data_IF_893551299102
#
_entry.id   IF_893551299102
#
_cell.length_a   1.000
_cell.length_b   1.000
_cell.length_c   1.000
_cell.angle_alpha   90.00
_cell.angle_beta   90.00
_cell.angle_gamma   90.00
#
_symmetry.space_group_name_H-M   'P 1'
#
loop_
_entity.id
_entity.type
_entity.pdbx_description
1 polymer ?
#
# COMPACT_ATOMS: atom_id res chain seq x y z
N UNK A 1 -8.30 -12.93 -42.88
CA UNK A 1 -7.39 -11.32 -42.95
C UNK A 1 -7.66 -10.57 -41.75
N UNK A 2 -5.86 -10.33 -41.56
CA UNK A 2 -5.70 -10.40 -40.21
C UNK A 2 -6.31 -8.55 -39.45
N UNK A 3 -6.60 -7.84 -38.90
CA UNK A 3 -6.56 -6.68 -38.14
C UNK A 3 -6.76 -6.77 -37.12
N UNK A 4 -4.90 -6.22 -36.38
CA UNK A 4 -4.20 -5.79 -35.58
C UNK A 4 -4.97 -4.63 -35.08
N UNK A 5 -5.56 -4.80 -33.50
CA UNK A 5 -5.77 -3.94 -32.77
C UNK A 5 -4.49 -3.14 -32.09
N UNK A 6 -4.73 -1.91 -33.02
CA UNK A 6 -3.14 -0.68 -32.39
C UNK A 6 -3.45 -0.68 -30.80
N UNK A 7 -2.57 -1.18 -29.95
CA UNK A 7 -2.19 -1.07 -28.87
C UNK A 7 -1.35 0.57 -28.82
N UNK A 8 -2.34 1.64 -28.88
CA UNK A 8 -1.58 3.17 -28.57
C UNK A 8 -1.25 2.73 -27.20
N UNK A 9 -0.21 2.30 -27.10
CA UNK A 9 0.79 2.96 -25.65
C UNK A 9 1.52 4.12 -26.15
N UNK A 10 1.03 5.00 -25.51
CA UNK A 10 1.14 6.24 -25.70
C UNK A 10 2.99 6.24 -24.73
N UNK A 11 3.69 6.30 -25.82
CA UNK A 11 4.57 6.35 -25.44
C UNK A 11 5.45 7.94 -24.77
N UNK A 12 5.33 7.74 -23.19
CA UNK A 12 6.00 9.15 -22.63
C UNK A 12 7.20 9.30 -22.37
N UNK A 13 7.56 8.62 -23.64
CA UNK A 13 9.15 8.32 -23.12
C UNK A 13 10.34 8.86 -24.64
N UNK A 14 9.87 10.26 -25.02
CA UNK A 14 11.06 10.53 -25.98
C UNK A 14 11.83 11.87 -24.99
N UNK A 15 12.72 11.13 -24.82
CA UNK A 15 13.77 12.82 -24.37
C UNK A 15 14.31 12.26 -22.99
N UNK A 16 13.84 11.25 -22.23
CA UNK A 16 14.65 11.65 -21.08
C UNK A 16 15.30 9.84 -20.67
N UNK A 17 16.57 9.64 -20.78
CA UNK A 17 17.63 8.65 -20.42
C UNK A 17 17.26 8.52 -18.94
N UNK A 18 16.15 7.83 -18.21
CA UNK A 18 15.63 7.51 -16.86
C UNK A 18 16.76 5.86 -16.59
N UNK A 19 17.52 5.88 -16.02
CA UNK A 19 18.39 4.71 -15.59
C UNK A 19 17.69 3.48 -15.41
N UNK A 20 18.35 2.27 -15.77
CA UNK A 20 17.56 0.93 -15.53
C UNK A 20 16.77 1.14 -13.87
N UNK A 21 15.98 0.64 -13.59
CA UNK A 21 15.22 0.45 -12.29
C UNK A 21 16.05 -0.07 -11.36
N UNK A 22 16.92 -0.83 -11.41
CA UNK A 22 17.61 -1.41 -10.39
C UNK A 22 18.42 -0.84 -9.94
N UNK A 23 18.74 0.24 -11.12
CA UNK A 23 20.20 1.15 -10.30
C UNK A 23 19.70 2.39 -9.48
N UNK A 24 18.14 2.77 -10.04
CA UNK A 24 17.39 3.76 -9.45
C UNK A 24 17.75 3.06 -8.28
N UNK A 25 16.94 1.98 -7.68
CA UNK A 25 16.88 1.33 -6.70
C UNK A 25 17.55 1.23 -5.96
N UNK A 26 19.00 0.63 -6.39
CA UNK A 26 20.11 0.83 -5.70
C UNK A 26 20.61 2.17 -5.08
N UNK A 27 20.60 2.94 -5.99
CA UNK A 27 21.29 4.33 -5.72
C UNK A 27 20.36 4.81 -4.47
N UNK A 28 18.77 4.52 -4.80
CA UNK A 28 17.98 4.94 -3.48
C UNK A 28 18.34 4.64 -2.56
N UNK A 29 18.86 3.33 -2.33
CA UNK A 29 18.63 2.33 -1.24
C UNK A 29 20.04 2.78 -0.41
N UNK A 30 21.61 3.02 -1.01
CA UNK A 30 22.77 3.56 -0.69
C UNK A 30 22.64 4.85 -0.28
N UNK A 31 21.64 5.67 -0.57
CA UNK A 31 21.37 7.53 -0.47
C UNK A 31 20.86 7.09 1.31
N UNK A 32 19.86 6.25 1.28
CA UNK A 32 18.58 6.60 2.24
C UNK A 32 19.20 5.73 3.54
N UNK A 33 20.48 4.73 3.32
CA UNK A 33 20.85 4.06 4.38
C UNK A 33 22.32 4.66 5.00
N UNK A 34 22.69 5.80 4.11
CA UNK A 34 23.90 6.65 4.32
C UNK A 34 23.24 7.47 5.29
N UNK A 35 22.35 7.97 5.31
CA UNK A 35 21.61 8.90 5.80
C UNK A 35 21.37 8.50 7.69
N UNK A 36 20.56 7.14 7.04
CA UNK A 36 19.81 6.76 8.24
C UNK A 36 20.42 5.00 8.47
N UNK A 37 20.79 4.82 10.13
CA UNK A 37 21.47 3.54 10.24
C UNK A 37 20.54 3.04 10.77
N UNK A 38 19.21 2.60 10.34
CA UNK A 38 18.08 1.97 10.96
C UNK A 38 18.29 0.67 11.99
N UNK A 39 19.61 0.10 12.27
CA UNK A 39 20.31 -1.04 13.20
C UNK A 39 20.30 -0.28 14.35
N UNK A 40 21.00 1.15 14.35
CA UNK A 40 21.27 1.72 15.50
C UNK A 40 19.95 2.60 16.29
N UNK A 41 19.37 2.42 15.29
CA UNK A 41 17.67 2.74 16.23
C UNK A 41 16.41 2.07 15.93
N UNK A 42 17.28 0.64 16.03
CA UNK A 42 16.00 -0.50 16.64
C UNK A 42 14.63 -0.38 15.06
N UNK A 43 14.81 0.26 14.42
CA UNK A 43 14.19 0.45 13.11
C UNK A 43 14.20 -0.50 12.01
N UNK A 44 15.34 -1.97 11.90
CA UNK A 44 15.46 -2.54 10.95
C UNK A 44 14.14 -3.27 10.94
N UNK A 45 13.54 -3.09 9.34
CA UNK A 45 12.62 -3.71 8.75
C UNK A 45 13.36 -5.15 8.45
N UNK A 46 12.64 -6.09 8.50
CA UNK A 46 12.59 -7.46 8.12
C UNK A 46 12.67 -7.56 6.59
N UNK A 47 12.11 -6.51 6.44
CA UNK A 47 12.02 -6.23 4.64
C UNK A 47 12.35 -5.47 3.67
N UNK A 48 12.47 -5.35 2.64
CA UNK A 48 13.45 -4.43 1.69
C UNK A 48 13.02 -3.15 2.14
N UNK A 49 13.53 -2.23 1.35
CA UNK A 49 12.98 -0.51 1.70
C UNK A 49 11.73 -0.68 0.62
N UNK A 50 11.54 -1.25 -0.69
CA UNK A 50 10.63 -0.79 -1.49
C UNK A 50 9.64 -1.63 -1.23
N UNK A 51 9.65 -2.71 -0.56
CA UNK A 51 8.33 -3.92 -0.05
C UNK A 51 7.86 -3.66 1.67
N UNK A 52 8.06 -2.78 1.85
CA UNK A 52 7.61 -2.08 3.57
C UNK A 52 6.78 -1.10 3.48
N UNK A 53 6.41 -0.93 4.04
CA UNK A 53 5.25 0.66 4.28
C UNK A 53 5.92 1.70 4.71
N UNK A 54 6.27 2.61 4.64
CA UNK A 54 7.09 4.10 4.84
C UNK A 54 6.45 4.74 5.96
N UNK A 55 7.25 5.28 6.66
CA UNK A 55 6.60 6.29 7.57
C UNK A 55 7.59 7.47 7.28
N UNK A 56 7.50 8.96 7.35
CA UNK A 56 7.28 9.82 6.69
C UNK A 56 7.80 10.58 7.70
N UNK A 57 8.37 10.87 8.60
CA UNK A 57 8.50 11.93 9.97
C UNK A 57 10.02 12.17 10.06
N UNK A 58 10.13 13.74 10.17
CA UNK A 58 11.37 14.66 9.86
C UNK A 58 11.96 14.45 11.79
N UNK A 59 11.41 14.10 12.80
CA UNK A 59 11.57 14.35 13.95
C UNK A 59 11.86 12.97 14.98
N UNK A 60 11.53 11.99 14.68
CA UNK A 60 11.39 10.85 14.86
C UNK A 60 12.76 10.23 15.52
N UNK A 61 13.88 10.45 14.54
CA UNK A 61 15.18 9.75 14.69
C UNK A 61 15.81 10.90 15.86
N UNK A 62 15.40 12.00 16.37
CA UNK A 62 15.91 13.24 16.81
C UNK A 62 15.63 12.65 18.40
N UNK A 63 13.97 12.25 18.43
CA UNK A 63 13.39 11.56 19.53
C UNK A 63 13.84 10.48 19.90
N UNK A 64 14.21 8.93 19.37
CA UNK A 64 15.09 8.21 19.41
C UNK A 64 16.24 8.40 20.23
N UNK A 65 17.12 9.28 19.45
CA UNK A 65 18.31 9.48 20.29
C UNK A 65 18.50 10.44 21.47
N UNK A 66 17.02 11.22 21.62
CA UNK A 66 17.05 11.18 22.79
C UNK A 66 16.87 10.62 24.06
N UNK A 67 16.09 9.47 23.84
CA UNK A 67 15.67 8.56 24.34
C UNK A 67 14.52 8.90 25.11
N UNK A 68 13.65 9.93 24.21
CA UNK A 68 12.31 10.08 24.45
C UNK A 68 11.21 9.04 23.93
N UNK A 69 12.10 8.31 23.11
CA UNK A 69 10.89 6.89 22.47
C UNK A 69 11.62 5.99 21.92
N UNK A 70 11.20 4.54 22.79
CA UNK A 70 11.90 3.56 23.20
C UNK A 70 11.08 2.67 22.12
N UNK A 71 12.06 1.57 21.14
CA UNK A 71 11.68 0.29 19.99
C UNK A 71 11.65 -0.61 20.90
N UNK A 72 10.49 -1.14 21.02
CA UNK A 72 10.07 -2.63 21.25
C UNK A 72 9.44 -3.66 20.31
N UNK A 73 10.03 -4.49 20.72
CA UNK A 73 9.38 -5.86 20.22
C UNK A 73 8.05 -6.12 19.75
N UNK A 74 7.30 -6.26 19.31
CA UNK A 74 5.45 -7.03 19.52
C UNK A 74 5.05 -6.95 20.90
N UNK A 75 3.79 -6.75 21.44
CA UNK A 75 2.98 -7.10 23.13
C UNK A 75 2.90 -8.49 22.72
N UNK A 76 3.04 -8.85 23.51
CA UNK A 76 2.25 -10.73 23.54
C UNK A 76 0.76 -10.78 24.23
N UNK A 77 0.77 -10.47 25.27
CA UNK A 77 -0.01 -10.06 26.06
C UNK A 77 -0.21 -9.09 27.41
N UNK A 78 -1.12 -8.00 27.60
CA UNK A 78 -2.36 -7.48 28.09
C UNK A 78 -1.55 -7.53 29.84
N UNK A 79 -1.06 -6.70 31.06
CA UNK A 79 -1.31 -7.25 32.21
C UNK A 79 -2.24 -6.51 32.89
N UNK A 80 -2.18 -6.51 34.06
CA UNK A 80 -3.16 -5.59 35.22
C UNK A 80 -2.85 -4.40 34.96
N UNK A 81 -1.43 -3.72 35.59
CA UNK A 81 -0.54 -2.50 35.15
C UNK A 81 0.32 -2.57 33.98
N UNK A 82 0.27 -3.11 33.20
CA UNK A 82 1.31 -2.93 31.67
C UNK A 82 1.17 -3.97 30.72
N UNK A 83 2.17 -4.67 30.09
CA UNK A 83 2.28 -4.74 29.07
C UNK A 83 3.83 -6.00 28.66
N UNK A 84 3.35 -7.38 28.40
CA UNK A 84 4.50 -8.08 28.39
C UNK A 84 4.74 -8.50 26.78
N UNK A 85 5.78 -8.31 26.76
CA UNK A 85 7.07 -8.19 25.17
C UNK A 85 7.09 -9.43 24.40
N UNK A 86 7.12 -8.94 23.50
CA UNK A 86 7.49 -10.94 22.83
C UNK A 86 9.06 -11.54 23.30
N UNK A 87 10.39 -10.63 23.41
CA UNK A 87 11.27 -11.06 24.14
C UNK A 87 10.97 -10.90 25.50
N UNK A 88 9.66 -11.37 26.44
CA UNK A 88 9.65 -11.84 27.42
C UNK A 88 10.12 -10.51 28.54
N UNK A 89 10.35 -9.27 27.89
CA UNK A 89 10.46 -8.14 28.70
C UNK A 89 8.96 -7.63 29.35
N UNK A 90 8.95 -6.97 30.27
CA UNK A 90 7.50 -6.80 31.39
C UNK A 90 7.77 -4.88 31.05
N UNK A 91 6.81 -4.22 30.53
CA UNK A 91 6.41 -2.83 31.06
C UNK A 91 5.13 -2.08 31.86
N UNK A 92 5.62 -1.63 32.57
CA UNK A 92 4.26 -1.02 33.54
C UNK A 92 4.21 0.49 32.46
N UNK A 93 2.69 0.55 32.39
CA UNK A 93 2.29 1.65 31.21
C UNK A 93 0.88 2.14 31.52
N UNK A 94 0.94 3.52 31.42
CA UNK A 94 -0.25 4.37 32.04
C UNK A 94 -1.34 4.23 30.81
N UNK A 95 -1.10 4.60 29.63
CA UNK A 95 -2.04 4.66 28.76
C UNK A 95 -1.19 3.91 27.27
N UNK A 96 -2.37 3.33 26.61
CA UNK A 96 -1.92 2.23 25.01
C UNK A 96 -2.73 3.24 24.11
N UNK A 97 -2.13 3.21 23.18
CA UNK A 97 -2.62 3.96 21.69
C UNK A 97 -2.61 3.02 20.63
N UNK A 98 -3.60 2.51 20.35
CA UNK A 98 -3.53 2.00 18.89
C UNK A 98 -3.13 2.78 17.86
N UNK A 99 -2.23 3.09 17.15
CA UNK A 99 -1.71 3.19 16.10
C UNK A 99 -1.97 2.17 14.97
N UNK A 100 -2.87 1.07 14.63
CA UNK A 100 -2.94 -0.15 13.96
C UNK A 100 -3.41 0.35 12.59
N UNK A 101 -3.78 1.65 12.50
CA UNK A 101 -4.28 1.89 10.67
C UNK A 101 -5.78 1.66 11.55
N UNK A 102 -6.50 1.31 9.79
CA UNK A 102 -8.00 2.12 9.83
C UNK A 102 -8.67 0.67 8.70
N UNK A 103 -9.77 -0.11 8.80
CA UNK A 103 -10.02 -0.43 7.86
C UNK A 103 -11.42 0.55 7.14
N UNK A 104 -11.33 0.40 5.93
CA UNK A 104 -12.44 1.05 4.57
C UNK A 104 -13.50 0.07 5.06
N UNK A 105 -14.80 0.66 4.84
CA UNK A 105 -15.88 0.09 4.82
C UNK A 105 -17.03 0.66 3.97
N UNK A 106 -17.88 0.22 3.40
CA UNK A 106 -18.75 0.57 2.23
C UNK A 106 -20.03 0.51 2.38
N UNK A 107 -20.89 0.96 3.53
CA UNK A 107 -21.99 -0.11 4.18
C UNK A 107 -23.18 0.71 3.26
N UNK A 108 -22.75 1.69 2.38
CA UNK A 108 -24.03 1.98 1.28
C UNK A 108 -23.99 1.06 0.17
N UNK A 109 -23.22 0.12 -0.21
CA UNK A 109 -23.00 -0.68 -1.31
C UNK A 109 -22.82 -2.29 -0.92
N UNK A 110 -23.79 -3.14 -1.42
CA UNK A 110 -23.93 -4.20 -0.98
C UNK A 110 -22.44 -4.84 -1.09
N UNK A 111 -22.73 -6.25 -0.28
CA UNK A 111 -21.16 -6.82 -0.04
C UNK A 111 -20.85 -7.81 -1.30
N UNK A 112 -22.06 -8.11 -1.77
CA UNK A 112 -22.28 -8.94 -3.06
C UNK A 112 -21.57 -7.96 -4.11
N UNK A 113 -21.33 -6.55 -4.54
CA UNK A 113 -20.52 -5.93 -5.23
C UNK A 113 -19.10 -5.57 -4.66
N UNK A 114 -18.78 -5.51 -3.54
CA UNK A 114 -17.48 -4.91 -2.80
C UNK A 114 -17.35 -5.85 -1.33
N UNK A 115 -16.08 -6.67 -1.82
CA UNK A 115 -15.86 -7.65 -0.59
C UNK A 115 -15.46 -6.63 -0.10
N UNK A 116 -16.19 -6.60 1.68
CA UNK A 116 -15.44 -6.11 2.12
C UNK A 116 -14.33 -6.95 3.53
N UNK A 117 -13.62 -7.34 3.01
CA UNK A 117 -12.45 -8.19 3.22
C UNK A 117 -11.28 -7.23 3.76
N UNK A 118 -11.14 -7.56 4.93
CA UNK A 118 -10.45 -6.04 6.39
C UNK A 118 -9.42 -5.38 5.74
N UNK A 119 -8.79 -5.75 4.22
CA UNK A 119 -7.13 -5.90 3.87
C UNK A 119 -7.07 -5.16 2.09
N UNK A 120 -8.22 -5.93 1.35
CA UNK A 120 -8.21 -5.82 0.20
C UNK A 120 -9.42 -6.31 -0.40
N UNK A 121 -10.22 -5.08 -1.26
CA UNK A 121 -11.16 -4.53 -2.37
C UNK A 121 -11.05 -5.28 -3.53
N UNK A 122 -11.51 -6.31 -3.84
CA UNK A 122 -11.32 -7.18 -5.26
C UNK A 122 -11.57 -5.59 -6.45
N UNK A 123 -10.93 -5.01 -6.34
CA UNK A 123 -11.34 -3.87 -7.84
C UNK A 123 -10.28 -4.28 -8.83
N UNK A 124 -10.81 -4.19 -10.08
CA UNK A 124 -10.15 -3.79 -11.27
C UNK A 124 -9.41 -2.37 -11.29
N UNK A 125 -7.82 -2.40 -11.24
CA UNK A 125 -7.06 -1.35 -11.18
C UNK A 125 -7.33 -0.28 -9.90
N UNK A 126 -7.71 -1.06 -9.15
CA UNK A 126 -8.37 0.01 -8.06
C UNK A 126 -9.59 0.62 -7.90
N UNK A 127 -10.39 0.42 -9.47
CA UNK A 127 -11.40 0.95 -9.48
C UNK A 127 -13.23 0.57 -9.63
N UNK A 128 -13.09 -0.47 -10.57
CA UNK A 128 -14.40 -0.95 -11.18
C UNK A 128 -14.35 -2.49 -10.24
N UNK A 129 -15.57 -2.37 -9.85
CA UNK A 129 -15.82 -3.68 -9.17
C UNK A 129 -16.16 -5.07 -10.40
N UNK A 130 -15.05 -5.90 -10.72
CA UNK A 130 -15.04 -6.78 -11.32
C UNK A 130 -16.77 -7.62 -11.46
N UNK A 131 -17.70 -7.61 -10.63
CA UNK A 131 -18.93 -8.06 -10.64
C UNK A 131 -19.51 -7.84 -11.41
N UNK A 132 -19.61 -6.55 -11.48
CA UNK A 132 -20.85 -5.48 -12.19
C UNK A 132 -20.75 -6.09 -13.74
N UNK A 133 -20.13 -6.52 -14.23
CA UNK A 133 -19.72 -6.78 -15.25
C UNK A 133 -19.13 -6.17 -16.39
N UNK A 134 -19.28 -5.55 -17.85
CA UNK A 134 -19.14 -4.64 -18.50
C UNK A 134 -19.61 -3.34 -18.60
N UNK A 135 -20.84 -3.35 -17.97
CA UNK A 135 -21.76 -2.06 -17.60
C UNK A 135 -20.92 -0.69 -17.11
N UNK A 136 -19.72 -1.30 -15.94
CA UNK A 136 -19.48 -0.09 -15.82
C UNK A 136 -19.79 0.95 -14.84
N UNK A 137 -21.10 0.50 -14.09
CA UNK A 137 -21.82 1.65 -13.95
C UNK A 137 -21.76 2.26 -12.40
N UNK A 138 -20.74 1.59 -11.85
CA UNK A 138 -20.01 1.91 -10.26
C UNK A 138 -18.54 2.06 -10.42
N UNK A 139 -17.79 3.27 -9.67
CA UNK A 139 -16.44 3.15 -9.70
C UNK A 139 -15.91 3.57 -8.34
N UNK A 140 -14.72 2.95 -7.90
CA UNK A 140 -14.45 3.50 -6.36
C UNK A 140 -13.56 4.26 -6.97
N UNK A 141 -13.32 5.63 -6.43
CA UNK A 141 -12.11 6.60 -7.01
C UNK A 141 -11.48 6.84 -5.44
N UNK A 142 -9.92 6.57 -5.56
CA UNK A 142 -9.04 6.42 -4.66
C UNK A 142 -8.70 5.47 -3.69
N UNK A 143 -9.70 4.44 -3.74
CA UNK A 143 -9.47 2.96 -2.90
C UNK A 143 -8.19 2.72 -3.47
N UNK A 144 -6.80 3.13 -3.08
CA UNK A 144 -5.89 2.65 -3.60
C UNK A 144 -4.79 3.34 -2.72
N UNK A 145 -3.81 2.34 -2.98
CA UNK A 145 -2.27 2.39 -1.83
C UNK A 145 -1.19 2.76 -2.86
N UNK A 146 -0.82 3.90 -2.70
CA UNK A 146 0.69 4.49 -3.77
C UNK A 146 2.00 4.94 -2.97
N UNK A 147 2.78 4.95 -3.67
CA UNK A 147 4.32 5.60 -2.89
C UNK A 147 3.68 7.45 -3.69
N UNK A 148 3.59 8.17 -3.19
CA UNK A 148 3.66 9.67 -3.75
C UNK A 148 1.96 10.18 -3.45
N UNK A 149 1.75 11.17 -4.12
CA UNK A 149 0.31 11.71 -3.84
C UNK A 149 -0.72 11.20 -4.64
N UNK A 150 -1.77 11.46 -3.65
CA UNK A 150 -3.03 10.88 -3.78
C UNK A 150 -3.94 11.46 -4.92
N UNK A 151 -3.45 12.53 -5.11
CA UNK A 151 -4.88 13.96 -5.56
C UNK A 151 -4.31 13.31 -7.36
N UNK A 152 -3.27 13.45 -8.10
CA UNK A 152 -2.93 12.90 -9.24
C UNK A 152 -3.65 11.28 -9.14
N UNK A 153 -3.26 10.52 -8.87
CA UNK A 153 -4.05 8.93 -9.08
C UNK A 153 -5.45 9.31 -8.68
N UNK A 154 -6.30 9.78 -8.31
CA UNK A 154 -7.47 9.82 -8.07
C UNK A 154 -7.84 10.89 -9.16
N UNK A 155 -7.34 12.03 -9.71
CA UNK A 155 -7.71 12.97 -10.75
C UNK A 155 -7.33 11.87 -12.13
N UNK A 156 -6.37 10.88 -12.57
CA UNK A 156 -6.35 10.39 -13.78
C UNK A 156 -7.63 8.90 -13.69
N UNK A 157 -8.13 8.37 -12.10
CA UNK A 157 -9.14 7.15 -11.96
C UNK A 157 -10.29 8.11 -12.35
N UNK A 158 -10.41 9.43 -11.77
CA UNK A 158 -11.79 9.92 -12.50
C UNK A 158 -12.35 9.89 -13.91
N UNK A 159 -11.11 10.50 -14.56
CA UNK A 159 -10.82 11.12 -15.80
C UNK A 159 -11.43 9.44 -16.35
N UNK A 160 -10.63 8.45 -16.43
CA UNK A 160 -10.71 7.25 -16.97
C UNK A 160 -12.06 6.67 -16.30
N UNK A 161 -12.71 6.65 -15.20
CA UNK A 161 -13.95 6.50 -14.97
C UNK A 161 -15.52 7.12 -16.32
N UNK A 162 -15.22 8.32 -16.09
CA UNK A 162 -16.08 9.46 -16.70
C UNK A 162 -16.11 8.43 -18.17
N UNK A 163 -14.88 8.27 -18.71
CA UNK A 163 -14.96 7.95 -20.00
C UNK A 163 -15.77 6.34 -20.09
N UNK A 164 -15.31 5.66 -19.17
CA UNK A 164 -16.46 4.33 -19.64
C UNK A 164 -17.51 4.54 -18.95
N UNK A 165 -18.12 5.52 -17.99
CA UNK A 165 -19.43 5.51 -18.02
C UNK A 165 -20.31 6.13 -19.05
N UNK A 166 -19.44 7.36 -20.06
CA UNK A 166 -19.78 7.20 -21.11
C UNK A 166 -19.54 6.53 -22.60
N UNK A 167 -19.45 5.20 -22.36
CA UNK A 167 -19.24 4.18 -23.13
C UNK A 167 -17.95 4.91 -24.26
N UNK A 168 -17.60 5.59 -24.22
CA UNK A 168 -15.51 6.18 -24.50
C UNK A 168 -14.52 5.12 -24.26
N UNK A 169 -15.05 4.17 -23.12
CA UNK A 169 -14.06 3.28 -22.98
C UNK A 169 -14.55 1.84 -22.46
N UNK A 170 -14.10 0.94 -23.18
CA UNK A 170 -14.86 -0.44 -22.34
C UNK A 170 -13.94 -0.81 -21.63
N UNK A 171 -14.57 -1.72 -20.57
CA UNK A 171 -13.67 -2.65 -19.46
C UNK A 171 -13.85 -3.72 -20.30
N UNK A 172 -12.52 -4.81 -20.13
CA UNK A 172 -12.50 -6.01 -20.30
C UNK A 172 -13.90 -7.48 -19.56
N UNK A 173 -13.68 -8.37 -20.75
CA UNK A 173 -14.53 -9.22 -19.90
C UNK A 173 -14.42 -9.22 -18.08
N UNK A 174 -15.31 -9.38 -17.46
CA UNK A 174 -15.37 -9.87 -15.42
C UNK A 174 -13.90 -11.00 -15.71
N UNK A 175 -13.85 -12.05 -16.63
CA UNK A 175 -12.81 -12.83 -16.07
C UNK A 175 -11.30 -12.54 -16.44
N UNK A 176 -11.21 -11.45 -17.58
CA UNK A 176 -9.95 -10.92 -17.45
C UNK A 176 -9.95 -9.84 -16.29
N UNK A 177 -10.56 -9.11 -16.13
CA UNK A 177 -10.19 -8.04 -14.79
C UNK A 177 -9.95 -9.00 -13.34
N UNK A 178 -10.46 -10.39 -13.25
CA UNK A 178 -10.71 -11.00 -11.92
C UNK A 178 -9.09 -11.70 -12.30
N UNK A 179 -8.75 -11.99 -13.57
CA UNK A 179 -7.41 -12.57 -13.21
C UNK A 179 -6.53 -11.82 -12.91
N UNK A 180 -6.72 -9.85 -13.60
CA UNK A 180 -5.99 -9.37 -13.38
C UNK A 180 -5.55 -9.16 -12.01
N UNK A 181 -6.91 -8.98 -11.14
CA UNK A 181 -6.79 -8.75 -9.91
C UNK A 181 -5.62 -9.77 -9.07
N UNK A 182 -6.60 -11.01 -8.96
CA UNK A 182 -5.72 -12.09 -8.67
C UNK A 182 -4.00 -12.24 -8.53
N UNK A 183 -3.59 -11.48 -10.28
CA UNK A 183 -2.37 -11.37 -10.20
C UNK A 183 -1.70 -10.60 -9.71
N UNK A 184 -2.62 -9.38 -9.31
CA UNK A 184 -1.75 -8.04 -8.51
C UNK A 184 -1.57 -8.31 -7.32
N UNK A 185 -2.71 -9.12 -6.46
CA UNK A 185 -2.81 -9.45 -5.51
C UNK A 185 -1.91 -10.41 -4.73
N UNK A 186 -1.64 -11.13 -5.69
CA UNK A 186 -0.17 -12.70 -5.90
C UNK A 186 0.98 -11.70 -5.79
N UNK A 187 1.26 -10.53 -6.67
CA UNK A 187 2.22 -9.77 -6.94
C UNK A 187 2.81 -8.79 -5.18
N UNK A 188 1.60 -8.41 -4.85
CA UNK A 188 1.53 -7.85 -3.89
C UNK A 188 1.68 -8.63 -1.86
N UNK A 189 1.30 -9.90 -2.06
CA UNK A 189 1.23 -10.88 -1.11
C UNK A 189 2.69 -11.25 -1.14
N UNK A 190 3.22 -11.70 -2.41
CA UNK A 190 5.12 -11.88 -2.99
C UNK A 190 5.95 -10.96 -2.06
N UNK A 191 5.61 -9.25 -2.36
CA UNK A 191 6.31 -8.15 -1.99
C UNK A 191 6.26 -7.87 -0.23
N UNK A 192 4.47 -8.15 0.49
CA UNK A 192 4.22 -8.04 1.66
C UNK A 192 4.31 -9.33 2.58
N UNK A 193 6.04 -9.29 2.99
CA UNK A 193 6.12 -10.28 4.28
C UNK A 193 5.57 -9.49 5.47
N UNK A 194 5.49 -10.77 6.56
CA UNK A 194 4.83 -9.86 7.95
C UNK A 194 6.01 -9.12 8.41
N UNK A 195 5.16 -8.36 9.41
CA UNK A 195 5.85 -7.37 9.99
C UNK A 195 5.70 -7.09 11.68
N UNK A 196 6.55 -7.53 12.53
CA UNK A 196 6.26 -7.40 14.01
C UNK A 196 6.79 -6.37 15.02
N UNK A 197 6.78 -4.96 14.13
CA UNK A 197 7.30 -4.17 15.01
C UNK A 197 6.34 -3.38 15.78
N UNK A 198 6.09 -3.16 17.31
CA UNK A 198 5.54 -1.94 18.38
C UNK A 198 6.61 -0.50 18.25
N UNK A 199 6.39 0.54 17.95
CA UNK A 199 6.56 1.61 18.80
C UNK A 199 5.93 2.17 20.19
N UNK A 200 6.97 2.40 21.06
CA UNK A 200 5.99 2.90 22.51
C UNK A 200 6.98 4.05 22.70
N UNK A 201 6.21 4.73 22.71
CA UNK A 201 6.45 6.64 23.11
C UNK A 201 6.41 6.63 24.38
#
# INVERSE_FOLDING_TARGET
>A
MDQTVGRTTLSFTEGYFLPPEWYLQSWVKRTFFRRINFDTLGLRSVRNIFQSDWMVNDNMQIKIMAGKVKIKPAIDHFTTTGVTLCDGSTLEVDTVIFATGYRIAAPLVDRSIIQENSTDFRLYKSVFPPRLGRDGTLACIGLINIIGSYAPVAELQARWTVRVFKGLCQLPTPECMLKDVMQTRQEELRKRGKCSTVVIM
#
